data_IF_725087204625
#
_entry.id   IF_725087204625
#
_cell.length_a   1.000
_cell.length_b   1.000
_cell.length_c   1.000
_cell.angle_alpha   90.00
_cell.angle_beta   90.00
_cell.angle_gamma   90.00
#
_symmetry.space_group_name_H-M   'P 1'
#
loop_
_entity.id
_entity.type
_entity.pdbx_description
1 polymer ?
#
# COMPACT_ATOMS: atom_id res chain seq x y z
N UNK A 1 -1.91 10.97 16.57
CA UNK A 1 -0.51 11.50 16.65
C UNK A 1 0.07 9.77 15.94
N UNK A 2 0.24 10.55 14.50
CA UNK A 2 0.58 9.35 13.59
C UNK A 2 1.96 8.59 13.75
N UNK A 3 1.70 7.43 14.00
CA UNK A 3 3.22 7.04 13.98
C UNK A 3 4.44 7.51 12.87
N UNK A 4 5.26 7.59 13.16
CA UNK A 4 6.30 7.90 11.86
C UNK A 4 7.00 6.18 11.80
N UNK A 5 7.30 5.90 10.60
CA UNK A 5 7.44 4.52 10.59
C UNK A 5 9.10 4.88 10.58
N UNK A 6 10.30 4.31 11.57
CA UNK A 6 11.59 4.42 11.28
C UNK A 6 11.78 3.09 10.34
N UNK A 7 12.57 3.73 9.49
CA UNK A 7 13.19 2.79 8.47
C UNK A 7 14.31 1.97 9.59
N UNK A 8 14.19 0.55 9.60
CA UNK A 8 15.02 -0.51 9.46
C UNK A 8 16.32 -0.09 8.40
N UNK A 9 17.57 0.49 8.45
CA UNK A 9 18.62 0.68 7.91
C UNK A 9 19.49 -0.74 8.01
N UNK A 10 19.49 -0.87 6.53
CA UNK A 10 20.52 -2.10 6.76
C UNK A 10 19.96 -3.34 6.31
N UNK A 11 20.78 -3.70 5.14
CA UNK A 11 20.71 -4.91 4.09
C UNK A 11 19.22 -6.18 4.82
N UNK A 12 17.93 -5.60 4.76
CA UNK A 12 16.86 -6.02 4.18
C UNK A 12 16.50 -6.82 2.88
N UNK A 13 16.20 -7.93 2.46
CA UNK A 13 15.67 -7.72 1.23
C UNK A 13 14.35 -7.79 0.75
N UNK A 14 14.05 -7.32 -0.18
CA UNK A 14 12.17 -7.39 -1.14
C UNK A 14 11.37 -8.39 -0.05
N UNK A 15 11.88 -9.38 0.38
CA UNK A 15 10.76 -10.25 1.00
C UNK A 15 10.40 -9.93 2.21
N UNK A 16 11.78 -9.26 2.83
CA UNK A 16 12.00 -9.60 4.51
C UNK A 16 11.33 -7.76 4.43
N UNK A 17 11.23 -6.85 3.68
CA UNK A 17 10.43 -6.32 3.70
C UNK A 17 8.99 -5.96 3.62
N UNK A 18 8.77 -6.68 3.02
CA UNK A 18 7.06 -7.36 2.81
C UNK A 18 6.58 -8.07 3.93
N UNK A 19 7.37 -8.64 4.72
CA UNK A 19 6.97 -9.57 5.97
C UNK A 19 6.76 -8.46 7.08
N UNK A 20 7.98 -7.95 7.37
CA UNK A 20 8.17 -6.50 8.02
C UNK A 20 6.61 -5.76 7.76
N UNK A 21 6.63 -5.11 6.69
CA UNK A 21 4.96 -4.33 6.31
C UNK A 21 3.90 -4.84 6.42
N UNK A 22 4.01 -6.35 6.16
CA UNK A 22 2.57 -7.25 6.47
C UNK A 22 2.22 -7.36 8.45
N UNK A 23 3.18 -7.69 9.16
CA UNK A 23 3.32 -7.49 10.25
C UNK A 23 2.67 -5.74 11.01
N UNK A 24 3.13 -4.99 10.30
CA UNK A 24 3.00 -3.33 10.78
C UNK A 24 1.20 -3.20 10.19
N UNK A 25 1.36 -3.55 9.11
CA UNK A 25 -0.21 -3.51 8.77
C UNK A 25 -1.34 -3.88 9.23
N UNK A 26 -1.16 -5.30 9.64
CA UNK A 26 -1.85 -6.02 10.42
C UNK A 26 -2.60 -5.02 11.71
N UNK A 27 -2.21 -4.31 12.24
CA UNK A 27 -1.59 -3.34 13.33
C UNK A 27 -2.90 -2.23 13.20
N UNK A 28 -3.17 -1.72 11.72
CA UNK A 28 -3.62 -0.67 11.14
C UNK A 28 -5.22 -1.21 10.83
N UNK A 29 -5.73 -0.27 10.94
CA UNK A 29 -7.39 -0.25 10.96
C UNK A 29 -7.64 0.41 8.53
N UNK A 30 -8.24 0.05 8.29
CA UNK A 30 -8.67 0.81 6.64
C UNK A 30 -8.02 1.97 6.70
N UNK A 31 -8.81 2.87 7.35
CA UNK A 31 -8.23 4.09 7.52
C UNK A 31 -6.85 4.92 7.46
N UNK A 32 -6.32 4.39 8.28
CA UNK A 32 -4.68 4.18 8.66
C UNK A 32 -4.24 3.91 7.31
N UNK A 33 -4.26 3.06 6.95
CA UNK A 33 -3.62 2.13 5.77
C UNK A 33 -3.59 2.97 4.34
N UNK A 34 -5.16 3.47 4.15
CA UNK A 34 -5.01 4.76 3.21
C UNK A 34 -4.64 6.03 3.13
N UNK A 35 -4.04 6.19 4.57
CA UNK A 35 -3.03 7.31 4.94
C UNK A 35 -2.09 7.05 4.64
N UNK A 36 -1.67 6.04 4.89
CA UNK A 36 -0.35 5.39 5.29
C UNK A 36 -0.12 5.59 3.27
N UNK A 37 -0.61 5.08 2.19
CA UNK A 37 -0.76 5.31 0.92
C UNK A 37 -0.71 6.74 0.79
N UNK A 38 -1.16 7.25 1.20
CA UNK A 38 -1.53 8.81 0.51
C UNK A 38 -0.19 9.79 0.70
N UNK A 39 0.27 9.33 2.71
CA UNK A 39 1.65 10.00 2.50
C UNK A 39 2.77 9.59 1.60
N UNK A 40 2.94 8.70 1.46
CA UNK A 40 4.21 7.18 0.67
C UNK A 40 4.12 7.86 -0.87
N UNK A 41 2.62 8.69 -1.24
CA UNK A 41 3.39 9.00 -2.72
C UNK A 41 3.77 11.13 -2.84
N UNK A 42 3.49 11.52 -1.57
CA UNK A 42 4.43 12.99 -1.06
C UNK A 42 5.47 12.49 -1.09
N UNK A 43 6.22 11.41 -0.08
CA UNK A 43 7.45 11.35 0.14
C UNK A 43 8.10 10.59 -1.19
N UNK A 44 8.77 11.29 -1.77
CA UNK A 44 9.49 11.02 -2.65
C UNK A 44 10.94 10.00 -2.55
N UNK A 45 10.90 9.84 -1.63
CA UNK A 45 12.07 8.40 -0.93
C UNK A 45 12.28 7.41 -0.99
N UNK A 46 11.33 6.24 -1.53
CA UNK A 46 11.66 4.87 -1.47
C UNK A 46 11.41 4.27 -2.97
N UNK A 47 12.59 4.37 -3.57
CA UNK A 47 13.32 3.79 -4.83
C UNK A 47 13.66 2.39 -4.62
N UNK A 48 13.89 1.70 -3.22
CA UNK A 48 14.38 0.33 -2.92
C UNK A 48 13.35 -0.54 -2.53
N UNK A 49 12.09 0.04 -1.64
CA UNK A 49 10.96 -0.29 -1.28
C UNK A 49 9.93 -0.45 -1.18
N UNK A 50 9.42 0.56 -2.28
CA UNK A 50 8.23 0.71 -3.28
C UNK A 50 7.52 -0.74 -3.49
N UNK A 51 7.74 -1.52 -4.16
CA UNK A 51 7.56 -2.94 -4.27
C UNK A 51 7.07 -3.34 -3.37
N UNK A 52 7.63 -3.77 -1.96
CA UNK A 52 7.48 -4.96 -1.43
C UNK A 52 6.37 -4.12 -0.37
N UNK A 53 6.62 -2.90 -0.06
CA UNK A 53 5.79 -1.60 0.17
C UNK A 53 4.30 -1.97 0.22
N UNK A 54 3.96 -1.91 -1.62
CA UNK A 54 2.92 -1.65 -2.25
C UNK A 54 2.25 -3.01 -2.43
N UNK A 55 2.53 -4.35 -2.34
CA UNK A 55 2.44 -5.49 -2.81
C UNK A 55 1.65 -5.57 -1.22
N UNK A 56 2.89 -5.35 0.38
CA UNK A 56 2.18 -5.47 1.28
C UNK A 56 0.90 -4.81 2.12
N UNK A 57 0.95 -3.79 1.07
CA UNK A 57 -0.26 -2.36 1.29
C UNK A 57 -1.64 -3.31 0.71
N UNK A 58 -1.39 -3.72 -1.02
CA UNK A 58 -2.98 -4.06 -1.55
C UNK A 58 -3.00 -5.57 -1.05
N UNK A 59 -2.06 -6.12 -0.34
CA UNK A 59 -2.36 -7.49 0.47
C UNK A 59 -3.36 -7.47 1.74
N UNK A 60 -3.02 -5.91 2.60
CA UNK A 60 -3.85 -5.71 3.56
C UNK A 60 -5.04 -5.27 3.44
N UNK A 61 -5.51 -4.57 2.25
CA UNK A 61 -6.53 -4.19 1.98
C UNK A 61 -7.41 -5.30 1.22
N UNK A 62 -7.11 -6.26 0.36
CA UNK A 62 -7.53 -7.44 -0.46
C UNK A 62 -7.91 -8.74 1.12
N UNK A 63 -7.82 -8.77 2.34
CA UNK A 63 -7.62 -9.23 3.38
C UNK A 63 -8.84 -8.81 4.57
N UNK A 64 -8.73 -7.58 3.92
CA UNK A 64 -10.15 -6.69 4.96
C UNK A 64 -11.34 -6.97 3.67
N UNK A 65 -11.35 -7.49 2.82
CA UNK A 65 -12.30 -7.85 2.05
C UNK A 65 -13.03 -6.51 1.04
N UNK A 66 -12.00 -5.33 0.99
CA UNK A 66 -11.99 -4.13 0.13
C UNK A 66 -11.77 -4.48 -1.77
N UNK A 67 -12.60 -3.89 -2.49
CA UNK A 67 -12.78 -3.71 -3.32
C UNK A 67 -11.74 -3.06 -3.99
N UNK A 68 -10.68 -3.84 -5.08
CA UNK A 68 -9.56 -3.41 -5.59
C UNK A 68 -10.04 -2.99 -7.31
N UNK A 69 -10.72 -3.49 -7.36
CA UNK A 69 -10.79 -3.19 -9.44
C UNK A 69 -10.95 -2.20 -9.78
N UNK A 70 -10.91 -0.85 -9.02
CA UNK A 70 -10.14 0.56 -9.58
C UNK A 70 -8.79 0.86 -9.62
N UNK A 71 -7.84 0.23 -8.81
CA UNK A 71 -6.76 0.34 -9.02
C UNK A 71 -5.75 -0.78 -8.94
N UNK A 72 -6.50 -2.05 -9.35
CA UNK A 72 -5.42 -2.93 -9.67
C UNK A 72 -6.52 -3.67 -11.01
N UNK A 73 -5.79 -3.67 -12.09
CA UNK A 73 -6.34 -4.14 -13.59
C UNK A 73 -5.48 -5.26 -14.05
N UNK A 74 -6.25 -6.14 -14.41
CA UNK A 74 -5.57 -7.44 -15.34
C UNK A 74 -6.44 -7.50 -16.62
N UNK A 75 -5.00 -7.60 -17.45
CA UNK A 75 -5.25 -7.49 -18.70
C UNK A 75 -4.41 -8.24 -19.42
N UNK A 76 -4.41 -9.17 -20.83
CA UNK A 76 -3.36 -9.76 -21.62
C UNK A 76 -2.14 -10.41 -20.52
N UNK A 77 -2.44 -10.57 -18.88
CA UNK A 77 -1.82 -11.57 -18.48
C UNK A 77 -0.78 -10.64 -17.55
N UNK A 78 -1.02 -9.64 -18.04
CA UNK A 78 -0.51 -8.44 -17.20
C UNK A 78 -1.52 -7.89 -16.17
N UNK A 79 -0.66 -7.61 -14.68
CA UNK A 79 -1.27 -6.97 -13.70
C UNK A 79 -1.00 -5.20 -14.24
N UNK A 80 -1.75 -4.48 -13.81
CA UNK A 80 -1.38 -3.03 -13.65
C UNK A 80 -1.66 -2.12 -12.24
N UNK A 81 -1.16 -1.32 -11.60
CA UNK A 81 -1.54 -1.01 -10.60
C UNK A 81 -1.26 0.75 -10.56
N UNK A 82 -2.96 1.30 -10.24
CA UNK A 82 -2.77 2.80 -10.45
C UNK A 82 -2.08 3.18 -9.30
N UNK A 83 -1.34 3.70 -9.60
CA UNK A 83 -0.38 4.86 -8.19
C UNK A 83 -0.94 5.70 -7.85
N UNK A 84 -1.92 6.29 -6.97
CA UNK A 84 -2.38 7.51 -6.75
C UNK A 84 -2.86 7.30 -5.11
N UNK A 85 -3.45 8.51 -5.20
CA UNK A 85 -3.95 9.22 -3.44
C UNK A 85 -5.52 7.84 -3.77
N UNK A 86 -6.30 7.41 -2.55
CA UNK A 86 -7.12 6.54 -2.76
C UNK A 86 -7.97 7.59 -1.55
N UNK A 87 -9.23 7.29 -1.47
CA UNK A 87 -10.38 6.98 -0.72
C UNK A 87 -10.84 5.44 -0.45
N UNK A 88 -12.05 6.02 0.26
CA UNK A 88 -12.57 4.45 0.56
C UNK A 88 -14.04 4.75 -0.04
N UNK A 89 -15.00 4.45 -0.71
CA UNK A 89 -16.59 5.01 -1.05
C UNK A 89 -17.03 3.44 -1.02
N UNK A 90 -18.38 2.99 -0.45
CA UNK A 90 -19.08 1.33 -0.49
C UNK A 90 -18.21 0.26 -0.63
N UNK A 91 -17.01 0.55 0.18
CA UNK A 91 -16.17 -0.54 0.13
C UNK A 91 -15.44 -1.18 -1.08
N UNK A 92 -15.12 0.02 -1.89
CA UNK A 92 -14.72 0.19 -2.51
C UNK A 92 -13.08 1.19 -2.59
N UNK A 93 -11.99 0.91 -2.81
CA UNK A 93 -10.76 1.75 -2.79
C UNK A 93 -10.90 2.92 -4.40
N UNK A 94 -10.91 4.19 -4.40
CA UNK A 94 -11.07 4.77 -5.66
C UNK A 94 -9.86 5.40 -5.24
N UNK A 95 -9.08 5.96 -6.60
CA UNK A 95 -8.63 6.68 -7.06
C UNK A 95 -8.93 7.95 -7.20
N UNK A 96 -7.87 9.00 -6.11
CA UNK A 96 -8.06 10.71 -6.09
C UNK A 96 -7.33 10.93 -6.60
N UNK A 97 -7.61 10.91 -8.00
CA UNK A 97 -6.38 11.59 -8.86
C UNK A 97 -7.71 12.59 -9.69
N UNK A 98 -6.50 14.02 -9.73
CA UNK A 98 -7.24 15.16 -10.31
C UNK A 98 -6.01 15.03 -11.30
#
# INVERSE_FOLDING_TARGET
MVKRFLILNGMSTPIQLYQDFLEIFQKYSVQELIEVNNQDLQEHGRPGSRGAFRTALLHAFSLRGLDLSRIVSKEDGFTSITISALRLENNVLIPINK
#
